data_IF_539483280866
#
_entry.id   IF_539483280866
#
_cell.length_a   1.000
_cell.length_b   1.000
_cell.length_c   1.000
_cell.angle_alpha   90.00
_cell.angle_beta   90.00
_cell.angle_gamma   90.00
#
_symmetry.space_group_name_H-M   'P 1'
#
loop_
_entity.id
_entity.type
_entity.pdbx_description
1 polymer ?
#
# COMPACT_ATOMS: atom_id res chain seq x y z
N UNK A 1 -22.58 44.71 20.24
CA UNK A 1 -23.01 43.50 19.48
C UNK A 1 -22.40 43.69 18.30
N UNK A 2 -21.56 43.74 17.84
CA UNK A 2 -21.19 43.12 16.67
C UNK A 2 -21.30 41.75 16.06
N UNK A 3 -22.21 41.10 14.95
CA UNK A 3 -22.01 40.09 14.51
C UNK A 3 -21.23 39.70 13.82
N UNK A 4 -20.42 38.61 14.14
CA UNK A 4 -19.67 38.29 12.89
C UNK A 4 -20.06 37.19 11.83
N UNK A 5 -20.09 37.75 11.10
CA UNK A 5 -20.61 36.90 9.23
C UNK A 5 -19.61 36.47 9.18
N UNK A 6 -20.08 34.84 9.38
CA UNK A 6 -19.41 33.76 8.49
C UNK A 6 -19.66 33.99 7.11
N UNK A 7 -18.73 34.51 6.14
CA UNK A 7 -19.25 34.50 4.54
C UNK A 7 -19.13 33.04 4.14
N UNK A 8 -20.07 32.13 3.98
CA UNK A 8 -19.76 30.87 3.09
C UNK A 8 -19.71 31.28 1.76
N UNK A 9 -18.01 31.02 1.56
CA UNK A 9 -17.63 30.35 0.16
C UNK A 9 -18.02 30.17 -0.79
N UNK A 10 -18.47 30.34 -1.88
CA UNK A 10 -19.18 29.78 -2.95
C UNK A 10 -18.86 28.30 -3.15
N UNK A 11 -19.40 27.13 -3.07
CA UNK A 11 -19.31 25.63 -3.23
C UNK A 11 -19.38 25.93 -4.92
N UNK A 12 -17.87 26.20 -5.94
CA UNK A 12 -17.90 26.11 -7.53
C UNK A 12 -17.96 24.26 -7.56
N UNK A 13 -18.50 24.41 -9.19
CA UNK A 13 -19.41 23.27 -9.29
C UNK A 13 -18.26 21.99 -9.35
N UNK A 14 -18.64 21.30 -8.01
CA UNK A 14 -17.65 20.14 -7.85
C UNK A 14 -17.13 18.95 -9.16
N UNK A 15 -18.43 18.83 -10.30
CA UNK A 15 -18.28 18.51 -11.30
C UNK A 15 -17.19 18.70 -12.17
N UNK A 16 -16.68 20.12 -12.19
CA UNK A 16 -15.64 20.49 -12.68
C UNK A 16 -14.28 20.13 -12.45
N UNK A 17 -14.05 19.94 -10.94
CA UNK A 17 -13.00 19.81 -10.43
C UNK A 17 -12.12 18.06 -10.76
N UNK A 18 -13.13 17.13 -10.74
CA UNK A 18 -13.00 15.53 -11.22
C UNK A 18 -12.90 15.66 -12.48
N UNK A 19 -13.25 16.41 -13.64
CA UNK A 19 -12.90 16.04 -14.62
C UNK A 19 -10.71 16.48 -15.54
N UNK A 20 -10.48 16.76 -14.65
CA UNK A 20 -8.97 17.67 -14.90
C UNK A 20 -8.22 16.39 -15.05
N UNK A 21 -8.64 15.20 -14.64
CA UNK A 21 -7.16 13.91 -14.53
C UNK A 21 -8.02 13.06 -15.51
N UNK A 22 -7.71 13.11 -17.14
CA UNK A 22 -8.21 11.72 -17.80
C UNK A 22 -7.63 10.46 -17.41
N UNK A 23 -8.01 10.10 -16.43
CA UNK A 23 -7.80 8.77 -16.02
C UNK A 23 -8.26 7.78 -17.45
N UNK A 24 -7.86 6.66 -17.78
CA UNK A 24 -8.52 5.44 -18.50
C UNK A 24 -10.01 5.83 -18.19
N UNK A 25 -10.76 5.85 -19.08
CA UNK A 25 -12.37 5.62 -18.63
C UNK A 25 -12.43 4.52 -18.71
N UNK A 26 -12.61 3.86 -17.36
CA UNK A 26 -12.72 2.44 -16.67
C UNK A 26 -14.32 3.09 -16.67
N UNK A 27 -15.33 1.85 -17.02
CA UNK A 27 -16.89 2.27 -16.87
C UNK A 27 -17.13 2.85 -14.92
N UNK A 28 -17.14 3.82 -14.76
CA UNK A 28 -17.14 4.21 -13.27
C UNK A 28 -18.60 4.12 -13.37
N UNK A 29 -19.47 3.44 -12.79
CA UNK A 29 -20.64 3.35 -12.45
C UNK A 29 -21.11 4.76 -11.50
N UNK A 30 -22.40 5.26 -11.86
CA UNK A 30 -22.79 6.17 -11.44
C UNK A 30 -22.76 6.25 -9.58
N UNK A 31 -22.58 5.07 -9.44
CA UNK A 31 -22.71 5.18 -8.02
C UNK A 31 -20.97 5.14 -7.14
N UNK A 32 -20.32 5.08 -8.12
CA UNK A 32 -18.93 5.15 -7.60
C UNK A 32 -18.38 6.91 -7.80
N UNK A 33 -19.06 7.56 -8.70
CA UNK A 33 -19.05 8.89 -8.71
C UNK A 33 -19.55 9.56 -7.85
N UNK A 34 -20.91 8.64 -7.55
CA UNK A 34 -21.14 9.83 -6.23
C UNK A 34 -20.68 9.41 -4.43
N UNK A 35 -19.89 8.12 -4.91
CA UNK A 35 -19.27 7.97 -3.65
C UNK A 35 -17.87 8.52 -3.55
N UNK A 36 -16.82 9.16 -4.71
CA UNK A 36 -15.88 9.96 -5.01
C UNK A 36 -16.60 11.42 -4.53
N UNK A 37 -17.84 12.05 -5.01
CA UNK A 37 -17.94 13.03 -4.34
C UNK A 37 -17.95 13.40 -3.10
N UNK A 38 -18.72 12.63 -2.33
CA UNK A 38 -19.04 12.24 -0.83
C UNK A 38 -17.79 12.19 -0.09
N UNK A 39 -16.91 11.64 -0.71
CA UNK A 39 -15.81 11.39 0.06
C UNK A 39 -14.59 12.75 -0.27
N UNK A 40 -14.63 13.30 -1.17
CA UNK A 40 -14.13 14.36 -1.68
C UNK A 40 -14.50 15.65 -0.26
N UNK A 41 -15.64 16.10 -0.42
CA UNK A 41 -16.45 16.54 0.23
C UNK A 41 -16.19 16.64 1.64
N UNK A 42 -16.16 15.58 2.88
CA UNK A 42 -15.93 14.88 3.57
C UNK A 42 -14.31 15.81 3.63
N UNK A 43 -13.68 15.26 2.65
CA UNK A 43 -11.85 15.60 3.12
C UNK A 43 -11.94 16.74 3.20
N UNK A 44 -12.08 17.79 1.62
CA UNK A 44 -12.24 19.25 1.64
C UNK A 44 -13.03 19.93 2.73
N UNK A 45 -14.20 19.89 2.91
CA UNK A 45 -14.92 20.63 3.73
C UNK A 45 -14.70 20.00 5.34
N UNK A 46 -14.69 18.51 5.83
CA UNK A 46 -14.69 18.49 7.11
C UNK A 46 -13.50 18.71 7.77
N UNK A 47 -12.48 18.22 6.62
CA UNK A 47 -10.96 18.32 7.22
C UNK A 47 -10.30 19.10 6.75
N UNK A 48 -11.01 20.45 5.99
CA UNK A 48 -9.56 21.32 5.30
C UNK A 48 -8.88 20.89 4.18
N UNK A 49 -8.54 19.57 3.43
CA UNK A 49 -7.56 19.19 2.84
C UNK A 49 -7.89 19.78 1.42
N UNK A 50 -7.11 20.45 0.88
CA UNK A 50 -6.15 20.95 -0.59
C UNK A 50 -5.93 19.95 -1.50
N UNK A 51 -5.51 18.90 -0.57
CA UNK A 51 -5.07 17.77 -1.70
C UNK A 51 -5.34 16.47 -1.88
N UNK A 52 -6.42 15.65 -2.28
CA UNK A 52 -7.28 14.48 -1.75
C UNK A 52 -6.32 13.65 -3.01
N UNK A 53 -5.79 12.02 -2.58
CA UNK A 53 -5.29 11.10 -3.18
C UNK A 53 -6.14 9.97 -2.83
N UNK A 54 -6.90 9.56 -3.49
CA UNK A 54 -7.16 7.78 -4.36
C UNK A 54 -6.33 7.17 -4.27
N UNK A 55 -6.06 5.87 -3.41
CA UNK A 55 -4.93 4.85 -3.85
C UNK A 55 -5.28 3.44 -3.90
N UNK A 56 -4.34 2.34 -3.60
CA UNK A 56 -4.91 0.98 -3.22
C UNK A 56 -6.02 0.44 -4.41
N UNK A 57 -6.59 -0.74 -4.28
CA UNK A 57 -6.89 -1.95 -5.39
C UNK A 57 -8.15 -0.40 -6.03
N UNK A 58 -8.57 0.49 -5.44
CA UNK A 58 -9.57 1.03 -6.61
C UNK A 58 -8.83 2.19 -7.36
N UNK A 59 -7.83 2.41 -6.94
CA UNK A 59 -6.87 3.70 -8.09
C UNK A 59 -6.13 2.64 -9.11
N UNK A 60 -5.96 1.10 -8.65
CA UNK A 60 -5.31 -0.13 -9.51
C UNK A 60 -6.44 -0.18 -10.67
N UNK A 61 -7.74 -0.32 -10.05
CA UNK A 61 -9.27 -0.86 -11.01
C UNK A 61 -8.98 -2.25 -10.93
N UNK A 62 -8.32 -2.77 -9.93
CA UNK A 62 -8.53 -4.41 -9.59
C UNK A 62 -9.60 -4.81 -8.34
N UNK A 63 -10.46 -3.75 -8.52
CA UNK A 63 -10.90 -3.72 -6.93
C UNK A 63 -12.43 -4.18 -7.59
N UNK A 64 -13.17 -5.20 -5.95
CA UNK A 64 -14.51 -5.71 -6.11
C UNK A 64 -15.40 -4.70 -5.10
N UNK A 65 -16.45 -5.11 -5.44
CA UNK A 65 -17.63 -4.31 -4.61
C UNK A 65 -17.34 -3.90 -3.30
N UNK A 66 -16.88 -4.84 -2.85
CA UNK A 66 -16.42 -4.59 -0.83
C UNK A 66 -15.34 -4.31 -0.76
N UNK A 67 -14.33 -3.91 -1.72
CA UNK A 67 -12.96 -3.56 -1.27
C UNK A 67 -13.21 -1.84 -1.19
N UNK A 68 -12.21 -1.95 -0.06
CA UNK A 68 -12.05 -0.27 0.87
C UNK A 68 -11.86 0.33 -0.11
N UNK A 69 -11.80 1.95 0.50
CA UNK A 69 -11.53 3.21 -0.22
C UNK A 69 -10.14 3.92 0.59
N UNK A 70 -9.16 3.67 -0.44
CA UNK A 70 -8.26 3.89 0.58
C UNK A 70 -8.14 5.45 -0.17
N UNK A 71 -7.92 6.32 0.81
CA UNK A 71 -7.43 7.57 0.88
C UNK A 71 -6.56 8.18 1.57
N UNK A 72 -6.18 9.45 1.26
CA UNK A 72 -5.16 10.23 1.69
C UNK A 72 -5.74 11.68 1.40
N UNK A 73 -5.97 12.91 2.46
CA UNK A 73 -6.07 13.82 2.38
C UNK A 73 -4.31 14.71 2.90
N UNK A 74 -4.67 15.52 2.37
CA UNK A 74 -3.68 16.77 2.83
C UNK A 74 -3.95 18.29 2.67
N UNK A 75 -3.82 18.65 4.27
CA UNK A 75 -4.06 19.78 4.73
C UNK A 75 -2.76 20.51 4.92
N UNK A 76 -2.84 21.97 5.35
CA UNK A 76 -2.13 23.02 5.63
C UNK A 76 -2.06 22.99 7.18
N UNK A 77 -0.75 22.40 7.67
CA UNK A 77 -0.84 22.47 9.06
C UNK A 77 -1.79 21.38 9.74
N UNK A 78 -1.38 21.07 11.18
CA UNK A 78 -1.92 20.25 12.14
C UNK A 78 -0.96 19.35 12.72
N UNK A 79 -1.45 17.73 12.94
CA UNK A 79 -0.87 16.95 13.86
C UNK A 79 0.40 16.47 13.14
N UNK A 80 1.72 16.14 13.56
CA UNK A 80 2.71 15.46 13.23
C UNK A 80 2.04 14.26 13.02
N UNK A 81 1.01 13.12 13.55
CA UNK A 81 0.55 12.04 13.27
C UNK A 81 -0.47 12.26 12.36
N UNK A 82 -0.71 11.28 11.15
CA UNK A 82 -2.24 11.62 10.54
C UNK A 82 -3.44 11.15 11.43
N UNK A 83 -4.63 12.29 11.16
CA UNK A 83 -5.37 11.96 11.49
C UNK A 83 -6.39 10.66 10.45
N UNK A 84 -6.79 9.49 11.46
CA UNK A 84 -7.63 8.12 10.73
C UNK A 84 -9.09 8.43 10.61
N UNK A 85 -9.36 8.14 9.19
CA UNK A 85 -11.15 8.33 9.32
C UNK A 85 -11.17 6.98 8.62
N UNK A 86 -11.73 5.99 9.75
CA UNK A 86 -12.53 5.00 9.16
C UNK A 86 -13.90 4.90 9.71
N UNK A 87 -14.47 4.17 8.75
CA UNK A 87 -16.02 3.86 8.91
C UNK A 87 -16.54 3.31 7.94
N UNK A 88 -17.82 2.15 7.86
CA UNK A 88 -18.39 1.98 7.07
C UNK A 88 -19.06 2.79 6.14
N UNK A 89 -18.52 2.19 5.03
CA UNK A 89 -19.08 3.08 3.96
C UNK A 89 -19.86 2.49 2.84
N UNK A 90 -20.94 2.85 2.16
CA UNK A 90 -21.57 2.09 1.06
C UNK A 90 -21.22 0.35 0.51
N UNK A 91 -21.33 0.10 1.73
CA UNK A 91 -21.27 -1.14 1.68
C UNK A 91 -19.10 -1.83 1.32
N UNK A 92 -18.68 -1.25 1.89
CA UNK A 92 -17.06 -1.24 2.05
C UNK A 92 -16.67 -0.54 3.56
N UNK A 93 -15.67 -0.22 3.50
CA UNK A 93 -15.15 0.56 4.76
C UNK A 93 -14.05 1.95 3.39
N UNK A 94 -14.37 2.97 4.05
CA UNK A 94 -13.42 4.39 3.75
C UNK A 94 -12.16 4.11 4.88
N UNK A 95 -11.28 4.02 4.46
CA UNK A 95 -9.78 4.11 5.47
C UNK A 95 -8.99 5.40 4.71
N UNK A 96 -9.99 6.37 5.38
CA UNK A 96 -8.87 7.93 4.85
C UNK A 96 -8.17 8.01 5.93
N UNK A 97 -6.86 8.54 5.62
CA UNK A 97 -5.64 9.47 6.41
C UNK A 97 -5.20 10.52 6.30
N UNK A 98 -5.81 11.61 7.16
CA UNK A 98 -5.62 13.33 7.01
C UNK A 98 -3.97 13.26 7.06
N UNK A 99 -3.32 13.66 6.62
CA UNK A 99 -1.89 14.60 6.53
C UNK A 99 -1.33 15.82 7.02
N UNK A 100 -0.71 16.31 7.51
CA UNK A 100 -0.24 17.52 7.41
C UNK A 100 0.89 17.74 6.00
N UNK A 101 0.21 18.66 5.41
CA UNK A 101 1.58 18.90 4.15
C UNK A 101 3.11 18.36 4.86
N UNK A 102 3.59 19.21 5.84
CA UNK A 102 4.57 19.19 6.49
C UNK A 102 5.31 16.93 6.64
N UNK A 103 4.03 16.22 7.11
CA UNK A 103 4.52 14.73 7.28
C UNK A 103 5.72 14.65 5.50
N UNK A 104 5.31 14.85 4.56
CA UNK A 104 5.91 14.72 3.37
C UNK A 104 7.34 15.45 3.15
N UNK A 105 7.60 15.85 4.32
CA UNK A 105 8.96 16.72 4.03
C UNK A 105 10.04 15.43 3.44
N UNK A 106 10.26 14.43 4.07
CA UNK A 106 10.81 13.53 3.68
C UNK A 106 9.83 12.35 2.59
N UNK A 107 10.18 11.52 2.11
CA UNK A 107 9.86 10.65 1.09
C UNK A 107 10.55 9.30 1.98
N UNK A 108 9.14 9.03 2.91
CA UNK A 108 9.47 7.46 3.56
C UNK A 108 9.05 6.43 2.50
N UNK A 109 9.71 5.59 2.54
CA UNK A 109 9.20 4.17 1.31
C UNK A 109 8.09 3.55 1.90
N UNK A 110 7.27 3.88 2.91
CA UNK A 110 6.08 3.69 3.37
C UNK A 110 5.39 4.33 2.16
N UNK A 111 4.96 5.32 1.74
CA UNK A 111 4.29 6.21 0.81
C UNK A 111 4.26 5.52 -0.37
N UNK A 112 5.28 3.96 -0.59
CA UNK A 112 5.00 3.53 -1.99
C UNK A 112 3.69 2.78 -2.20
N UNK A 113 2.77 2.84 -0.85
CA UNK A 113 1.68 2.15 -0.65
C UNK A 113 0.34 3.51 -1.53
N UNK A 114 1.10 4.21 -1.95
CA UNK A 114 0.45 5.47 -2.63
C UNK A 114 0.01 4.96 -4.38
N UNK A 115 1.18 4.36 -4.49
CA UNK A 115 1.43 3.85 -6.26
C UNK A 115 0.33 2.79 -6.53
N UNK A 116 -0.36 2.63 -7.58
CA UNK A 116 -0.33 3.41 -8.22
C UNK A 116 -1.99 4.33 -7.59
N UNK A 117 -1.63 5.31 -8.35
CA UNK A 117 -2.53 6.84 -7.34
C UNK A 117 -3.34 7.35 -8.16
N UNK A 118 -4.84 7.64 -7.82
CA UNK A 118 -5.72 8.88 -8.61
C UNK A 118 -5.53 10.21 -8.00
N UNK A 119 -5.37 11.00 -8.08
CA UNK A 119 -5.41 12.71 -7.91
C UNK A 119 -6.64 12.95 -8.06
N UNK A 120 -7.79 13.03 -7.00
CA UNK A 120 -8.88 13.52 -6.92
C UNK A 120 -9.10 14.90 -7.07
N UNK A 121 -8.42 15.62 -5.73
CA UNK A 121 -8.40 16.54 -5.88
C UNK A 121 -7.30 17.23 -5.69
N UNK A 122 -6.27 18.98 -6.35
CA UNK A 122 -5.10 19.41 -5.96
C UNK A 122 -4.47 21.05 -6.24
N UNK A 123 -5.56 21.47 -5.08
CA UNK A 123 -6.12 23.02 -5.51
C UNK A 123 -4.27 23.64 -5.98
N UNK A 124 -3.19 22.91 -5.32
CA UNK A 124 -2.09 24.09 -5.08
C UNK A 124 -0.89 23.06 -5.99
N UNK A 125 -1.12 22.23 -6.77
CA UNK A 125 -0.18 21.54 -7.31
C UNK A 125 0.40 20.30 -6.24
N UNK A 126 0.25 19.98 -4.71
CA UNK A 126 1.25 19.36 -3.78
C UNK A 126 0.73 18.06 -4.31
N UNK A 127 0.06 17.70 -4.39
CA UNK A 127 -0.38 16.21 -4.52
C UNK A 127 0.38 15.61 -5.78
N UNK A 128 0.41 16.17 -6.94
CA UNK A 128 0.83 15.89 -8.33
C UNK A 128 2.56 16.18 -8.20
N UNK A 129 3.32 16.69 -7.21
CA UNK A 129 4.88 16.84 -6.88
C UNK A 129 5.27 15.93 -5.85
N UNK A 130 3.83 15.50 -5.02
CA UNK A 130 4.54 14.31 -3.92
C UNK A 130 4.62 13.03 -4.87
N UNK A 131 3.26 13.04 -5.83
CA UNK A 131 3.64 11.08 -6.55
C UNK A 131 4.80 11.59 -7.41
N UNK A 132 5.00 12.64 -7.89
CA UNK A 132 6.54 12.67 -8.57
C UNK A 132 7.52 12.44 -7.66
N UNK A 133 7.74 12.83 -6.71
CA UNK A 133 9.12 12.46 -5.76
C UNK A 133 8.80 10.70 -5.11
N UNK A 134 7.83 10.25 -4.90
CA UNK A 134 7.46 8.82 -4.69
C UNK A 134 7.60 7.85 -5.90
N UNK A 135 7.49 8.43 -6.97
CA UNK A 135 7.93 7.77 -8.57
C UNK A 135 9.23 7.67 -8.15
N UNK A 136 10.25 8.58 -8.07
CA UNK A 136 11.06 8.75 -7.74
C UNK A 136 12.10 8.02 -6.90
N UNK A 137 11.29 7.91 -5.86
CA UNK A 137 12.01 6.61 -4.95
C UNK A 137 12.05 5.41 -5.68
N UNK A 138 10.67 5.05 -5.94
CA UNK A 138 10.27 3.60 -6.73
C UNK A 138 11.31 3.27 -7.44
N UNK A 139 11.57 4.20 -8.83
CA UNK A 139 12.27 4.06 -9.61
C UNK A 139 14.10 3.75 -9.18
N UNK A 140 14.53 4.20 -8.22
CA UNK A 140 15.58 4.38 -7.66
C UNK A 140 15.28 3.02 -6.88
N UNK A 141 14.63 2.25 -6.59
CA UNK A 141 14.72 1.08 -5.63
C UNK A 141 14.83 0.98 -4.26
N UNK A 142 15.28 -0.39 -3.68
CA UNK A 142 15.26 0.18 -2.35
C UNK A 142 17.19 0.14 -2.24
N UNK A 143 17.56 0.66 -0.93
CA UNK A 143 19.33 0.61 -1.00
C UNK A 143 19.62 -0.62 -0.98
N UNK A 144 21.39 -0.87 -0.93
CA UNK A 144 22.10 -1.70 -0.72
C UNK A 144 21.28 -2.40 0.79
N UNK A 145 21.41 -4.02 0.72
CA UNK A 145 22.06 -4.44 1.91
C UNK A 145 22.77 -4.13 2.39
N UNK A 146 22.78 -4.04 4.22
CA UNK A 146 23.45 -3.97 5.16
C UNK A 146 24.71 -5.07 4.64
N UNK A 147 26.41 -4.82 5.39
CA UNK A 147 26.96 -5.86 5.44
C UNK A 147 26.79 -6.95 6.18
N UNK A 148 26.84 -8.15 5.66
CA UNK A 148 26.27 -9.35 6.61
C UNK A 148 24.48 -9.84 6.50
N UNK A 149 24.03 -8.72 5.82
CA UNK A 149 22.54 -9.22 5.97
C UNK A 149 21.97 -9.85 5.38
N UNK A 150 22.40 -10.81 3.90
CA UNK A 150 21.89 -11.93 3.47
C UNK A 150 22.56 -13.09 4.40
N UNK A 151 24.20 -13.37 4.86
CA UNK A 151 24.32 -14.14 6.05
C UNK A 151 23.28 -14.56 7.17
N UNK A 152 23.04 -13.35 7.63
CA UNK A 152 21.97 -13.48 9.25
C UNK A 152 20.81 -14.23 9.01
N UNK A 153 19.97 -13.87 7.28
CA UNK A 153 18.70 -14.11 7.14
C UNK A 153 18.93 -15.79 6.60
N UNK A 154 20.20 -16.29 5.97
CA UNK A 154 20.55 -18.00 6.21
C UNK A 154 20.63 -18.32 6.85
N UNK A 155 21.49 -17.83 7.75
CA UNK A 155 21.56 -18.67 9.17
C UNK A 155 20.26 -18.78 9.95
N UNK A 156 19.83 -17.29 9.91
CA UNK A 156 18.08 -17.53 10.60
C UNK A 156 17.25 -18.37 9.77
N UNK A 157 16.84 -18.66 8.46
CA UNK A 157 16.42 -20.07 8.08
C UNK A 157 16.82 -21.48 8.36
N UNK A 158 18.01 -21.34 8.17
CA UNK A 158 18.68 -22.37 8.93
C UNK A 158 18.26 -23.05 10.25
N UNK A 159 17.81 -21.96 10.87
CA UNK A 159 17.46 -22.44 12.54
C UNK A 159 15.99 -22.54 12.51
N UNK A 160 15.38 -21.76 11.49
CA UNK A 160 14.07 -22.34 11.87
C UNK A 160 13.56 -23.24 11.08
N UNK A 161 14.31 -23.48 10.34
CA UNK A 161 14.09 -25.28 9.58
C UNK A 161 14.35 -26.43 10.29
N UNK A 162 15.53 -26.14 11.50
CA UNK A 162 15.61 -27.31 12.65
C UNK A 162 14.34 -27.51 13.29
N UNK A 163 14.43 -25.82 13.94
CA UNK A 163 12.86 -25.58 14.91
C UNK A 163 11.67 -26.85 13.85
N UNK A 164 11.14 -26.26 13.10
CA UNK A 164 9.98 -26.54 12.44
C UNK A 164 10.16 -27.94 12.32
N UNK A 165 11.31 -28.94 12.03
CA UNK A 165 11.26 -30.32 12.27
C UNK A 165 10.95 -31.20 13.50
N UNK A 166 10.86 -30.25 14.60
CA UNK A 166 10.86 -30.89 15.53
C UNK A 166 8.85 -31.15 15.99
N UNK A 167 8.05 -30.58 15.03
CA UNK A 167 6.44 -31.42 15.02
C UNK A 167 5.95 -30.40 15.68
N UNK A 168 6.02 -29.97 17.24
CA UNK A 168 5.22 -29.25 18.01
C UNK A 168 4.54 -28.30 17.59
N UNK A 169 3.96 -28.04 19.02
CA UNK A 169 2.85 -26.46 18.33
C UNK A 169 3.68 -25.35 17.98
N UNK A 170 5.11 -25.20 18.92
CA UNK A 170 5.79 -24.11 18.22
C UNK A 170 6.30 -24.42 16.62
N UNK A 171 6.82 -25.43 16.31
CA UNK A 171 6.98 -25.85 15.21
C UNK A 171 6.01 -25.40 14.24
N UNK A 172 4.97 -25.12 14.11
CA UNK A 172 3.62 -24.97 13.24
C UNK A 172 3.97 -23.28 13.55
N UNK A 173 3.88 -22.53 13.84
CA UNK A 173 4.15 -20.64 14.56
C UNK A 173 5.06 -20.85 13.84
N UNK A 174 6.48 -20.93 13.70
CA UNK A 174 7.47 -20.88 12.99
C UNK A 174 7.17 -21.01 11.99
N UNK A 175 6.81 -22.18 11.04
CA UNK A 175 6.01 -22.22 10.22
C UNK A 175 5.64 -21.43 9.56
N UNK A 176 4.88 -20.13 10.18
CA UNK A 176 3.61 -19.71 10.15
C UNK A 176 4.82 -18.11 9.70
N UNK A 177 5.41 -18.31 10.28
CA UNK A 177 6.56 -16.84 10.98
C UNK A 177 7.55 -17.23 9.22
N UNK A 178 8.20 -18.40 9.29
CA UNK A 178 8.98 -18.53 8.14
C UNK A 178 8.48 -18.41 6.95
N UNK A 179 7.02 -18.43 6.28
CA UNK A 179 6.15 -18.25 5.34
C UNK A 179 6.25 -16.25 5.10
N UNK A 180 5.66 -15.73 6.05
CA UNK A 180 5.49 -15.06 6.28
C UNK A 180 6.99 -13.75 5.63
N UNK A 181 8.17 -14.04 6.38
CA UNK A 181 9.42 -13.42 6.08
C UNK A 181 9.76 -14.04 4.92
N UNK A 182 9.57 -15.30 4.87
CA UNK A 182 10.17 -15.69 3.03
C UNK A 182 10.04 -14.89 2.06
N UNK A 183 8.33 -13.90 2.39
CA UNK A 183 7.88 -13.45 0.68
C UNK A 183 8.57 -11.72 1.01
N UNK A 184 8.79 -11.64 2.03
CA UNK A 184 9.35 -10.11 2.13
C UNK A 184 10.84 -10.38 1.86
N UNK A 185 11.51 -11.71 2.56
CA UNK A 185 13.06 -11.41 2.26
C UNK A 185 13.07 -11.58 0.65
N UNK A 186 12.79 -12.34 -0.20
CA UNK A 186 12.74 -12.43 -1.50
C UNK A 186 12.81 -11.42 -2.22
N UNK A 187 12.04 -9.84 -1.96
CA UNK A 187 12.05 -9.00 -2.96
C UNK A 187 12.91 -8.05 -1.74
N UNK A 188 13.46 -7.98 -0.89
CA UNK A 188 14.74 -7.81 0.16
C UNK A 188 15.91 -8.06 -0.42
N UNK A 189 16.17 -9.41 -0.54
CA UNK A 189 17.86 -9.61 -1.00
C UNK A 189 17.95 -9.74 -2.60
N UNK A 190 16.91 -9.23 -3.04
CA UNK A 190 16.71 -8.67 -4.75
C UNK A 190 16.65 -7.30 -5.25
N UNK A 191 16.80 -6.33 -3.86
CA UNK A 191 16.68 -5.20 -4.09
C UNK A 191 14.95 -4.99 -4.55
N UNK A 192 14.47 -5.52 -4.41
CA UNK A 192 12.50 -5.14 -5.35
C UNK A 192 12.37 -4.44 -4.28
N UNK A 193 11.45 -3.39 -4.67
CA UNK A 193 9.86 -2.91 -3.27
C UNK A 193 9.29 -4.02 -3.06
N UNK A 194 8.93 -4.84 -1.79
CA UNK A 194 7.82 -5.65 -1.28
C UNK A 194 6.80 -4.51 -0.92
N UNK A 195 5.89 -4.52 -1.79
CA UNK A 195 5.03 -4.03 -1.58
C UNK A 195 3.22 -4.87 -1.00
N UNK A 196 3.31 -5.54 0.05
CA UNK A 196 3.07 -6.41 0.83
C UNK A 196 2.17 -7.58 -0.15
N UNK A 197 1.60 -9.14 0.27
CA UNK A 197 1.29 -10.20 -0.49
C UNK A 197 0.52 -10.10 -1.41
N UNK A 198 -0.40 -9.07 -1.40
CA UNK A 198 -1.52 -8.56 -2.54
C UNK A 198 -0.81 -8.36 -3.89
N UNK A 199 0.67 -7.40 -3.56
CA UNK A 199 1.23 -7.11 -4.93
C UNK A 199 2.26 -8.13 -5.43
N UNK A 200 3.01 -8.73 -4.11
CA UNK A 200 4.51 -9.63 -4.43
C UNK A 200 4.19 -11.15 -5.18
N UNK A 201 2.78 -11.76 -4.31
CA UNK A 201 2.29 -12.99 -5.49
C UNK A 201 2.06 -12.77 -6.83
N UNK A 202 1.47 -11.65 -7.54
CA UNK A 202 0.94 -11.74 -8.37
C UNK A 202 2.15 -11.59 -9.49
N UNK A 203 3.54 -10.71 -8.57
CA UNK A 203 4.54 -10.14 -9.51
C UNK A 203 5.32 -11.63 -9.64
N UNK A 204 5.01 -12.17 -8.45
CA UNK A 204 6.11 -13.55 -8.81
C UNK A 204 5.72 -14.31 -9.84
N UNK A 205 4.31 -14.69 -9.69
CA UNK A 205 3.47 -15.58 -10.92
C UNK A 205 4.05 -14.92 -12.42
N UNK A 206 4.48 -13.66 -12.39
CA UNK A 206 4.79 -13.17 -13.89
C UNK A 206 6.24 -13.33 -14.12
N UNK A 207 7.20 -12.98 -12.97
CA UNK A 207 8.20 -12.52 -13.19
C UNK A 207 9.24 -13.91 -12.59
N UNK A 208 8.94 -14.65 -11.82
CA UNK A 208 9.28 -15.76 -11.13
C UNK A 208 8.38 -17.32 -10.87
N UNK A 209 7.95 -17.60 -12.21
CA UNK A 209 6.88 -18.63 -11.60
C UNK A 209 7.67 -19.98 -11.24
N UNK A 210 8.69 -19.67 -11.14
CA UNK A 210 9.36 -21.14 -10.20
C UNK A 210 9.25 -20.85 -9.13
N UNK A 211 9.50 -19.69 -8.23
CA UNK A 211 9.46 -19.16 -7.03
C UNK A 211 7.71 -18.94 -6.35
N UNK A 212 7.03 -18.54 -7.45
CA UNK A 212 5.93 -18.81 -7.37
C UNK A 212 5.06 -19.81 -6.83
N UNK A 213 5.49 -21.06 -7.74
CA UNK A 213 4.78 -23.03 -7.26
C UNK A 213 5.44 -23.25 -6.25
N UNK A 214 6.94 -22.62 -5.65
CA UNK A 214 7.08 -22.80 -4.35
C UNK A 214 6.68 -22.44 -3.17
N UNK A 215 6.09 -21.34 -3.63
CA UNK A 215 4.78 -20.55 -2.45
C UNK A 215 3.98 -21.52 -2.35
N UNK A 216 2.98 -21.80 -3.41
CA UNK A 216 2.21 -22.18 -3.04
C UNK A 216 2.27 -23.78 -2.74
N UNK A 217 3.40 -24.79 -2.81
CA UNK A 217 3.03 -25.91 -2.47
C UNK A 217 3.38 -25.25 -0.75
N UNK A 218 4.23 -24.31 -0.74
CA UNK A 218 4.69 -24.69 0.80
C UNK A 218 3.23 -23.99 1.69
N UNK A 219 2.90 -23.13 1.19
CA UNK A 219 1.23 -22.45 1.46
C UNK A 219 0.14 -23.88 1.97
N UNK A 220 0.67 -24.92 1.44
CA UNK A 220 -0.11 -25.90 1.71
C UNK A 220 -0.78 -26.45 2.76
N UNK A 221 -1.91 -26.70 3.38
CA UNK A 221 -2.21 -27.16 5.03
C UNK A 221 -0.87 -28.11 5.30
N UNK A 222 -0.64 -29.25 4.69
CA UNK A 222 0.10 -30.36 4.74
C UNK A 222 1.68 -30.31 3.94
N UNK A 223 1.90 -29.12 3.78
CA UNK A 223 3.22 -29.09 3.31
C UNK A 223 4.48 -29.69 4.22
N UNK A 224 5.62 -30.48 3.55
CA UNK A 224 6.67 -31.04 4.00
C UNK A 224 7.90 -29.93 4.05
N UNK A 225 8.48 -30.84 5.48
CA UNK A 225 10.31 -29.80 5.68
C UNK A 225 10.73 -29.76 4.31
N UNK A 226 10.41 -30.56 3.20
CA UNK A 226 10.74 -30.55 2.09
C UNK A 226 10.61 -29.47 1.08
N UNK A 227 9.11 -29.24 1.34
CA UNK A 227 8.44 -28.21 0.71
C UNK A 227 9.13 -26.82 1.02
N UNK A 228 9.25 -26.57 2.38
CA UNK A 228 9.94 -25.21 3.25
C UNK A 228 11.31 -25.17 2.34
N UNK A 229 11.90 -26.10 2.47
CA UNK A 229 13.49 -26.27 2.01
C UNK A 229 13.70 -25.54 0.45
N UNK A 230 12.74 -25.97 -0.15
CA UNK A 230 12.98 -26.10 -1.65
C UNK A 230 12.09 -24.84 -1.42
N UNK A 231 11.40 -23.65 -0.78
CA UNK A 231 11.13 -22.48 -0.77
C UNK A 231 12.20 -21.52 -0.33
N UNK A 232 13.22 -22.34 0.36
CA UNK A 232 14.17 -21.16 1.12
C UNK A 232 15.20 -21.11 0.23
N UNK A 233 15.36 -22.35 -0.48
CA UNK A 233 16.32 -22.43 -1.39
C UNK A 233 16.10 -21.03 -2.74
N UNK A 234 14.86 -21.29 -2.94
CA UNK A 234 14.12 -19.97 -3.89
C UNK A 234 14.32 -18.92 -3.73
N UNK A 235 14.55 -18.63 -2.33
CA UNK A 235 14.16 -17.26 -1.72
C UNK A 235 15.81 -16.69 -1.58
N UNK A 236 16.71 -17.52 -1.15
CA UNK A 236 18.14 -17.14 -1.07
C UNK A 236 18.45 -16.92 -2.21
N UNK A 237 19.48 -16.26 -2.76
CA UNK A 237 20.16 -15.99 -3.73
C UNK A 237 21.40 -17.18 -4.28
N UNK A 238 21.33 -17.54 -5.14
CA UNK A 238 22.65 -18.83 -5.69
C UNK A 238 23.97 -17.94 -4.87
N UNK A 239 24.96 -19.01 -4.47
CA UNK A 239 25.96 -18.47 -3.71
C UNK A 239 27.13 -18.29 -4.98
#
# INVERSE_FOLDING_TARGET
>A
MEGFGIERKQTGDLSARISQYPGKKYGCGMNEERALAEIIQTLTVDHGCHAVILYGSRARGDFQSTSDWDVAGICEGGATAPLRVARAFRGAWLDAFVYADAAFAVIDPELLRFLPARILVDERGFAKALLERIITLDQQGPPPLPEGEEEMVRVWYAKMLVRIARGDLESKYRQVELLFQALDNYFKLRRIWYRGPKAGLPWLARHDPETHAAFVRALEPHASLGDLRALIQRVLPAL
#
